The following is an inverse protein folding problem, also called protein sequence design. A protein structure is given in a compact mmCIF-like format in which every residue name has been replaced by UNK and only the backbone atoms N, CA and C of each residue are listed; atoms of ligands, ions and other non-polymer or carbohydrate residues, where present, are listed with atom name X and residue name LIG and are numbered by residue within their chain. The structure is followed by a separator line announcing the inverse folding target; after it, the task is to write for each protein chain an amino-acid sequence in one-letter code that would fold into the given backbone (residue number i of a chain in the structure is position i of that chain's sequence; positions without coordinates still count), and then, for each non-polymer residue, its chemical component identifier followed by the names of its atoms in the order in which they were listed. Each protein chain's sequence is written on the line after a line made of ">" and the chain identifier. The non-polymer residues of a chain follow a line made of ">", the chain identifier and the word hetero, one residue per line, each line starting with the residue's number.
data_IF_148442427918
#
_entry.id   IF_148442427918
#
_cell.length_a   1.000
_cell.length_b   1.000
_cell.length_c   1.000
_cell.angle_alpha   90.00
_cell.angle_beta   90.00
_cell.angle_gamma   90.00
#
_symmetry.space_group_name_H-M   'P 1'
#
loop_
_entity.id
_entity.type
_entity.pdbx_description
1 polymer ?
#
# COMPACT_ATOMS: atom_id res chain seq x y z
N UNK A 1 66.77 51.71 -47.59
CA UNK A 1 66.75 50.29 -48.37
C UNK A 1 67.05 48.92 -48.28
N UNK A 2 66.44 48.36 -48.95
CA UNK A 2 65.96 46.90 -48.77
C UNK A 2 66.43 45.70 -47.90
N UNK A 3 65.65 44.76 -47.04
CA UNK A 3 65.72 43.39 -46.79
C UNK A 3 66.70 42.44 -46.38
N UNK A 4 66.63 42.03 -45.75
CA UNK A 4 66.08 40.48 -45.28
C UNK A 4 67.13 39.53 -44.44
N UNK A 5 66.96 38.80 -44.28
CA UNK A 5 66.91 37.62 -43.67
C UNK A 5 67.97 36.90 -42.94
N UNK A 6 66.95 35.86 -41.62
CA UNK A 6 66.78 34.23 -41.26
C UNK A 6 68.37 34.18 -40.81
N UNK A 7 68.24 33.87 -39.21
CA UNK A 7 68.79 32.54 -38.37
C UNK A 7 67.77 31.83 -37.67
N UNK A 8 68.19 30.19 -37.92
CA UNK A 8 67.58 29.03 -36.89
C UNK A 8 67.74 28.79 -35.72
N UNK A 9 66.85 29.21 -35.16
CA UNK A 9 67.63 28.66 -33.56
C UNK A 9 67.21 27.18 -32.99
N UNK A 10 68.36 26.48 -32.91
CA UNK A 10 68.40 24.90 -32.51
C UNK A 10 68.28 24.89 -30.72
N UNK A 11 67.49 24.03 -30.76
CA UNK A 11 67.03 23.96 -29.31
C UNK A 11 67.72 23.02 -28.29
N UNK A 12 68.01 23.52 -27.07
CA UNK A 12 68.68 23.23 -26.16
C UNK A 12 67.67 22.88 -24.60
N UNK A 13 67.36 21.86 -24.33
CA UNK A 13 66.21 21.55 -23.41
C UNK A 13 67.07 21.84 -22.08
N UNK A 14 66.00 22.68 -21.31
CA UNK A 14 66.06 23.02 -19.83
C UNK A 14 65.15 22.58 -19.08
N UNK A 15 64.82 22.08 -18.72
CA UNK A 15 63.77 21.19 -17.61
C UNK A 15 63.59 22.34 -16.35
N UNK A 16 62.22 22.52 -16.40
CA UNK A 16 62.03 23.58 -15.78
C UNK A 16 60.52 23.07 -14.95
N UNK A 17 61.00 22.17 -14.03
CA UNK A 17 59.58 22.14 -13.07
C UNK A 17 58.48 23.55 -12.47
N UNK A 18 57.58 23.37 -13.44
CA UNK A 18 56.50 24.58 -12.56
C UNK A 18 55.36 23.92 -11.83
N UNK A 19 55.42 23.85 -10.72
CA UNK A 19 54.44 24.01 -9.28
C UNK A 19 52.99 24.59 -10.11
N UNK A 20 52.12 24.02 -10.82
CA UNK A 20 50.96 24.43 -10.68
C UNK A 20 49.94 24.13 -9.36
N UNK A 21 50.00 25.34 -8.67
CA UNK A 21 49.30 25.53 -7.90
C UNK A 21 48.01 25.82 -8.29
N UNK A 22 46.75 24.28 -8.25
CA UNK A 22 45.51 24.46 -8.56
C UNK A 22 44.60 24.56 -7.38
N UNK A 23 44.23 26.30 -7.83
CA UNK A 23 43.61 26.77 -6.97
C UNK A 23 42.02 26.00 -7.34
N UNK A 24 41.50 24.72 -6.27
CA UNK A 24 40.47 24.03 -6.56
C UNK A 24 39.48 25.26 -5.89
N UNK A 25 38.80 25.67 -6.65
CA UNK A 25 37.82 26.52 -6.40
C UNK A 25 36.50 25.24 -5.76
N UNK A 26 36.73 25.32 -4.98
CA UNK A 26 35.08 24.76 -4.22
C UNK A 26 34.36 25.35 -4.50
N UNK A 27 33.07 25.16 -5.59
CA UNK A 27 32.11 25.15 -5.87
C UNK A 27 31.02 24.92 -4.54
N UNK A 28 31.33 25.73 -3.37
CA UNK A 28 30.01 25.46 -2.51
C UNK A 28 28.89 26.46 -3.20
N UNK A 29 28.12 24.86 -3.95
CA UNK A 29 26.70 25.44 -4.05
C UNK A 29 26.11 25.65 -2.52
N UNK A 30 25.32 26.69 -2.84
CA UNK A 30 24.53 26.80 -1.51
C UNK A 30 23.77 25.71 -1.93
N UNK A 31 23.37 25.47 -0.42
CA UNK A 31 22.38 24.16 -0.27
C UNK A 31 21.03 25.03 0.45
N UNK A 32 20.23 25.60 -0.60
CA UNK A 32 19.65 26.09 -0.11
C UNK A 32 18.12 24.57 0.77
N UNK A 33 18.42 24.66 1.28
CA UNK A 33 17.12 23.88 2.24
C UNK A 33 16.01 24.09 1.52
N UNK A 34 15.20 22.59 0.85
CA UNK A 34 13.73 23.14 0.41
C UNK A 34 12.75 23.50 1.35
N UNK A 35 11.76 24.67 0.84
CA UNK A 35 10.88 24.83 1.70
C UNK A 35 9.95 24.00 1.19
N UNK A 36 9.85 22.55 1.83
CA UNK A 36 8.17 21.60 1.57
C UNK A 36 7.21 21.71 2.15
N UNK A 37 7.33 22.53 3.34
CA UNK A 37 6.24 23.57 4.19
C UNK A 37 4.72 24.30 3.55
N UNK A 38 5.80 25.05 2.71
CA UNK A 38 5.12 26.29 1.91
C UNK A 38 4.47 25.50 0.50
N UNK A 39 4.45 24.71 0.11
CA UNK A 39 4.46 23.64 -0.99
C UNK A 39 2.88 23.43 -0.96
N UNK A 40 1.76 23.99 -1.56
CA UNK A 40 0.51 23.30 -1.61
C UNK A 40 0.36 22.10 -2.53
N UNK A 41 -0.80 21.35 -1.80
CA UNK A 41 -1.13 19.99 -2.19
C UNK A 41 -2.80 20.01 -2.60
N UNK A 42 -3.02 19.65 -4.26
CA UNK A 42 -4.49 19.60 -4.43
C UNK A 42 -5.03 17.95 -3.68
N UNK A 43 -5.72 17.63 -3.44
CA UNK A 43 -6.37 16.45 -2.63
C UNK A 43 -8.20 16.58 -2.97
N UNK A 44 -8.13 15.11 -3.66
CA UNK A 44 -9.64 15.35 -4.39
C UNK A 44 -10.18 14.39 -3.19
N UNK A 45 -11.54 15.39 -2.87
CA UNK A 45 -12.32 14.49 -1.92
C UNK A 45 -13.33 13.46 -2.92
N UNK A 46 -13.51 12.43 -2.05
CA UNK A 46 -14.85 11.84 -2.84
C UNK A 46 -15.38 11.50 -1.14
N UNK A 47 -14.84 11.01 -0.05
CA UNK A 47 -16.19 11.87 1.14
C UNK A 47 -15.94 13.02 1.32
N UNK A 48 -16.69 13.96 2.16
CA UNK A 48 -18.03 12.95 2.21
C UNK A 48 -18.94 14.08 0.71
N UNK A 49 -18.46 13.80 -0.18
CA UNK A 49 -19.04 14.27 -1.17
C UNK A 49 -20.41 13.13 -1.92
N UNK A 50 -21.53 13.65 -1.72
CA UNK A 50 -22.97 13.25 -2.04
C UNK A 50 -23.72 13.15 -3.53
N UNK A 51 -22.93 14.18 -4.02
CA UNK A 51 -23.68 14.36 -5.64
C UNK A 51 -22.31 14.17 -6.69
N UNK A 52 -22.58 14.08 -7.32
CA UNK A 52 -21.62 13.87 -8.92
C UNK A 52 -21.59 15.33 -9.48
N UNK A 53 -23.29 16.34 -9.30
CA UNK A 53 -22.73 17.54 -10.33
C UNK A 53 -23.20 18.66 -9.10
N UNK A 54 -22.89 18.80 -8.08
CA UNK A 54 -22.97 19.96 -6.84
C UNK A 54 -22.43 19.64 -5.85
N UNK A 55 -22.32 20.33 -5.01
CA UNK A 55 -21.71 20.14 -3.17
C UNK A 55 -22.35 21.64 -2.74
N UNK A 56 -22.50 21.16 -1.41
CA UNK A 56 -22.91 22.41 -0.59
C UNK A 56 -21.48 22.85 0.65
N UNK A 57 -21.74 24.45 0.51
CA UNK A 57 -20.36 24.75 1.27
C UNK A 57 -21.14 25.52 2.37
N UNK A 58 -20.13 25.41 3.53
CA UNK A 58 -20.79 26.53 5.17
C UNK A 58 -19.67 26.68 5.50
N UNK A 59 -19.89 28.04 6.27
CA UNK A 59 -18.56 29.11 6.69
C UNK A 59 -19.55 29.25 8.07
N UNK A 60 -19.23 29.85 9.03
CA UNK A 60 -19.50 30.93 9.84
C UNK A 60 -19.49 32.08 9.71
N UNK A 61 -18.04 32.90 8.64
CA UNK A 61 -17.95 34.42 8.58
C UNK A 61 -18.07 34.71 7.03
N UNK A 62 -19.10 33.78 5.97
CA UNK A 62 -19.26 33.91 4.70
C UNK A 62 -18.12 33.41 3.99
N UNK A 63 -17.46 33.69 2.50
CA UNK A 63 -16.89 32.88 1.81
C UNK A 63 -15.54 33.91 1.24
N UNK A 64 -14.53 33.66 1.07
CA UNK A 64 -13.32 34.21 -0.08
C UNK A 64 -13.55 33.68 -1.18
N UNK A 65 -13.64 34.49 -2.26
CA UNK A 65 -13.49 33.53 -3.56
C UNK A 65 -12.64 34.67 -4.22
N UNK A 66 -11.16 33.89 -5.08
CA UNK A 66 -10.36 34.08 -5.41
C UNK A 66 -9.73 33.34 -6.22
N UNK A 67 -7.85 33.63 -6.88
CA UNK A 67 -6.89 33.25 -7.71
C UNK A 67 -5.86 33.01 -6.61
N UNK A 68 -5.00 31.74 -6.98
CA UNK A 68 -3.90 31.77 -6.05
C UNK A 68 -2.59 32.23 -7.25
N UNK A 69 -2.38 33.19 -6.99
CA UNK A 69 -0.95 33.77 -7.52
C UNK A 69 0.60 33.44 -6.39
N UNK A 70 1.29 34.35 -6.37
CA UNK A 70 1.72 34.26 -5.01
C UNK A 70 1.55 33.98 -3.84
N UNK A 71 0.35 34.60 -3.45
CA UNK A 71 -0.60 34.72 -2.42
C UNK A 71 -2.07 34.44 -2.82
N UNK A 72 -3.35 34.60 -1.86
CA UNK A 72 -4.29 34.56 -2.45
C UNK A 72 -5.09 36.08 -2.91
N UNK A 73 -5.23 36.04 -4.26
CA UNK A 73 -6.00 37.25 -4.47
C UNK A 73 -7.54 36.92 -4.80
N UNK A 74 -8.19 37.93 -4.06
CA UNK A 74 -9.78 37.64 -3.35
C UNK A 74 -10.48 38.81 -5.11
N UNK A 75 -11.35 37.76 -5.62
CA UNK A 75 -12.14 38.29 -6.30
C UNK A 75 -13.38 39.21 -5.71
N UNK A 76 -14.12 38.29 -5.05
CA UNK A 76 -15.48 38.47 -4.46
C UNK A 76 -15.56 37.92 -2.80
N UNK A 77 -16.20 38.53 -2.15
CA UNK A 77 -16.57 38.50 -0.46
C UNK A 77 -17.98 38.10 -1.11
N UNK A 78 -18.26 36.30 -0.27
CA UNK A 78 -20.20 35.86 0.13
C UNK A 78 -20.40 36.03 1.30
N UNK A 79 -21.03 37.10 1.50
CA UNK A 79 -21.92 37.35 3.13
C UNK A 79 -22.35 36.23 3.37
N UNK A 80 -22.92 35.12 2.26
CA UNK A 80 -23.85 34.30 3.02
C UNK A 80 -23.08 32.82 3.89
N UNK A 81 -23.88 32.16 4.83
CA UNK A 81 -23.02 31.39 5.89
C UNK A 81 -23.25 29.86 5.18
N UNK A 82 -23.84 29.81 3.96
CA UNK A 82 -23.92 28.91 3.30
C UNK A 82 -24.09 29.08 1.57
N UNK A 83 -23.52 28.18 0.65
CA UNK A 83 -23.65 28.21 -0.92
C UNK A 83 -23.69 26.77 -1.04
N UNK A 84 -23.93 26.93 -2.28
CA UNK A 84 -24.08 25.67 -3.31
C UNK A 84 -23.43 25.49 -4.68
N UNK A 85 -22.27 24.91 -4.83
CA UNK A 85 -21.68 25.14 -5.59
C UNK A 85 -21.97 23.87 -7.35
N UNK A 86 -22.42 24.13 -7.81
CA UNK A 86 -22.82 23.08 -9.06
C UNK A 86 -21.99 23.62 -10.60
N UNK A 87 -22.36 22.27 -11.15
CA UNK A 87 -22.60 22.69 -12.84
C UNK A 87 -23.52 23.28 -13.38
N UNK A 88 -22.34 24.39 -13.90
CA UNK A 88 -23.02 24.91 -15.04
C UNK A 88 -23.91 24.79 -16.42
N UNK A 89 -24.46 25.16 -17.37
CA UNK A 89 -25.16 25.07 -18.53
C UNK A 89 -24.36 24.88 -18.97
N UNK A 90 -22.85 25.63 -19.20
CA UNK A 90 -22.08 24.83 -20.73
C UNK A 90 -21.12 23.95 -20.18
N UNK A 91 -20.35 22.63 -20.35
CA UNK A 91 -19.78 21.74 -20.34
C UNK A 91 -18.83 22.17 -19.39
N UNK A 92 -18.20 23.50 -19.48
CA UNK A 92 -17.19 23.72 -18.40
C UNK A 92 -17.14 24.61 -17.22
N UNK A 93 -18.93 25.45 -17.31
CA UNK A 93 -18.86 26.33 -16.22
C UNK A 93 -19.40 25.63 -14.72
N UNK A 94 -18.87 25.94 -13.76
CA UNK A 94 -19.32 26.25 -12.66
C UNK A 94 -19.87 27.39 -12.10
N UNK A 95 -20.88 27.25 -11.11
CA UNK A 95 -21.79 28.07 -10.85
C UNK A 95 -21.96 28.04 -8.97
N UNK A 96 -21.59 29.09 -8.00
CA UNK A 96 -21.68 28.91 -7.03
C UNK A 96 -23.09 30.54 -6.85
N UNK A 97 -24.19 29.62 -6.01
CA UNK A 97 -25.56 29.84 -5.93
C UNK A 97 -25.99 30.17 -4.36
N UNK A 98 -26.44 30.68 -3.93
CA UNK A 98 -27.80 30.32 -2.73
C UNK A 98 -28.00 28.82 -2.69
N UNK A 99 -28.19 28.87 -1.80
CA UNK A 99 -29.43 27.35 -1.31
C UNK A 99 -30.50 27.50 -1.75
N UNK A 100 -31.23 28.96 -2.42
CA UNK A 100 -32.55 29.26 -2.53
C UNK A 100 -32.58 29.08 -4.24
N UNK A 101 -31.18 29.07 -5.08
CA UNK A 101 -30.89 29.03 -6.68
C UNK A 101 -30.72 30.49 -6.77
N UNK A 102 -30.45 31.61 -6.03
CA UNK A 102 -29.62 32.50 -6.08
C UNK A 102 -28.13 32.72 -6.90
N UNK A 103 -27.70 32.98 -8.32
CA UNK A 103 -27.04 32.82 -9.17
C UNK A 103 -25.64 33.86 -8.08
N UNK A 104 -24.40 33.82 -7.25
CA UNK A 104 -23.75 34.95 -6.86
C UNK A 104 -22.67 35.05 -8.01
N UNK A 105 -22.15 33.67 -8.65
CA UNK A 105 -20.59 33.78 -9.37
C UNK A 105 -20.65 32.62 -10.66
N UNK A 106 -20.22 32.96 -11.57
CA UNK A 106 -20.09 31.86 -12.33
C UNK A 106 -18.63 31.51 -13.03
N UNK A 107 -17.95 30.73 -13.31
CA UNK A 107 -16.37 30.77 -13.63
C UNK A 107 -16.49 29.28 -14.39
N UNK A 108 -15.04 28.98 -15.30
CA UNK A 108 -15.17 28.01 -15.81
C UNK A 108 -13.95 26.90 -15.05
N UNK A 109 -14.26 25.95 -15.28
CA UNK A 109 -12.98 25.13 -14.26
C UNK A 109 -11.54 25.46 -15.08
N UNK A 110 -11.14 25.94 -15.89
CA UNK A 110 -9.72 26.49 -16.51
C UNK A 110 -9.19 27.79 -15.72
N UNK A 111 -10.70 28.26 -14.81
CA UNK A 111 -10.44 29.98 -14.60
C UNK A 111 -9.82 29.84 -12.82
N UNK A 112 -8.97 28.50 -12.31
CA UNK A 112 -8.79 28.10 -11.17
C UNK A 112 -8.91 29.09 -10.24
N UNK A 113 -10.50 28.28 -9.60
CA UNK A 113 -11.07 29.59 -8.91
C UNK A 113 -11.21 28.65 -7.61
N UNK A 114 -10.83 29.34 -6.35
CA UNK A 114 -10.33 28.98 -4.99
C UNK A 114 -11.53 29.88 -4.15
N UNK A 115 -12.42 28.98 -3.33
CA UNK A 115 -13.37 29.38 -2.58
C UNK A 115 -12.53 28.63 -0.78
N UNK A 116 -12.12 29.55 -0.20
CA UNK A 116 -11.61 29.90 1.27
C UNK A 116 -12.82 30.42 2.34
N UNK A 117 -12.47 30.75 3.47
CA UNK A 117 -13.34 31.59 4.94
C UNK A 117 -12.16 32.50 5.15
N UNK A 118 -12.76 33.36 5.98
CA UNK A 118 -11.81 34.15 6.78
C UNK A 118 -11.08 33.25 7.84
N UNK A 119 -11.86 32.29 8.74
CA UNK A 119 -11.15 31.68 9.36
C UNK A 119 -10.55 30.92 8.79
N UNK A 120 -10.27 30.67 7.33
CA UNK A 120 -9.51 29.41 7.13
C UNK A 120 -10.48 27.70 7.12
N UNK A 121 -10.81 27.47 7.80
CA UNK A 121 -11.78 26.30 7.55
C UNK A 121 -13.25 26.36 6.67
N UNK A 122 -13.58 25.61 5.75
CA UNK A 122 -14.50 24.91 4.84
C UNK A 122 -14.99 24.17 5.41
N UNK A 123 -16.46 24.18 5.41
CA UNK A 123 -16.96 22.86 5.72
C UNK A 123 -17.38 22.33 4.47
N UNK A 124 -17.41 20.93 3.68
CA UNK A 124 -17.95 20.39 2.84
C UNK A 124 -18.54 19.53 3.30
N UNK A 125 -19.99 19.55 2.88
CA UNK A 125 -20.91 18.93 3.24
C UNK A 125 -20.84 18.63 4.78
N UNK A 126 -20.35 17.33 5.22
CA UNK A 126 -20.75 17.56 6.84
C UNK A 126 -19.59 17.17 7.20
N UNK A 127 -18.12 17.57 6.22
CA UNK A 127 -16.27 17.79 7.03
C UNK A 127 -16.20 19.04 7.05
N UNK A 128 -15.66 19.55 7.63
CA UNK A 128 -14.79 20.05 7.90
C UNK A 128 -13.28 20.26 7.51
N UNK A 129 -12.51 21.56 6.52
CA UNK A 129 -11.30 21.02 5.88
C UNK A 129 -10.46 22.62 5.93
N UNK A 130 -9.26 22.98 6.05
CA UNK A 130 -8.21 23.80 6.00
C UNK A 130 -7.99 24.21 4.92
N UNK A 131 -7.82 25.88 4.80
CA UNK A 131 -7.44 26.40 3.53
C UNK A 131 -8.50 26.37 2.64
N UNK A 132 -8.48 26.04 1.33
CA UNK A 132 -9.46 26.18 0.01
C UNK A 132 -9.71 25.33 -0.66
N UNK A 133 -11.10 25.67 -1.38
CA UNK A 133 -11.55 24.35 -2.07
C UNK A 133 -11.69 25.14 -3.62
N UNK A 134 -11.36 24.32 -4.55
CA UNK A 134 -11.37 24.33 -5.91
C UNK A 134 -11.93 23.21 -7.36
N UNK A 135 -12.69 23.69 -7.63
CA UNK A 135 -13.38 22.58 -8.31
C UNK A 135 -12.43 22.01 -9.99
N UNK A 136 -12.45 20.74 -10.20
CA UNK A 136 -12.53 20.78 -11.79
C UNK A 136 -13.87 20.25 -12.74
N UNK A 137 -14.41 20.88 -13.31
CA UNK A 137 -15.17 20.03 -14.27
C UNK A 137 -14.79 19.16 -15.04
N UNK A 138 -15.47 17.54 -15.65
CA UNK A 138 -15.47 16.54 -16.02
C UNK A 138 -16.81 16.65 -17.10
N UNK A 139 -16.57 15.74 -17.80
CA UNK A 139 -18.01 15.57 -18.40
C UNK A 139 -19.00 14.82 -17.43
N UNK A 140 -18.71 14.04 -16.51
CA UNK A 140 -19.37 13.09 -16.03
C UNK A 140 -19.48 13.48 -14.28
N UNK A 141 -18.68 14.43 -13.80
CA UNK A 141 -18.43 14.93 -12.57
C UNK A 141 -17.99 16.20 -12.39
N UNK A 142 -18.45 16.85 -10.91
CA UNK A 142 -17.59 18.00 -10.19
C UNK A 142 -16.98 17.14 -9.36
N UNK A 143 -15.57 17.26 -9.99
CA UNK A 143 -14.78 17.26 -9.07
C UNK A 143 -13.96 18.01 -8.02
N UNK A 144 -14.52 17.78 -6.87
CA UNK A 144 -14.09 18.36 -5.32
C UNK A 144 -12.89 18.67 -4.86
N UNK A 145 -11.86 19.61 -5.12
CA UNK A 145 -10.59 19.59 -4.40
C UNK A 145 -10.41 20.23 -3.45
N UNK A 146 -9.51 19.91 -2.32
CA UNK A 146 -9.07 20.74 -1.18
C UNK A 146 -7.74 21.06 -1.40
N UNK A 147 -7.24 22.61 -1.68
CA UNK A 147 -6.59 22.95 -1.47
C UNK A 147 -5.44 23.74 -0.04
N UNK A 148 -4.42 23.49 0.06
CA UNK A 148 -3.62 23.69 1.32
C UNK A 148 -2.23 23.53 1.67
N UNK A 149 -1.64 23.52 2.55
CA UNK A 149 -0.26 23.62 2.57
C UNK A 149 -0.22 21.71 2.72
N UNK A 150 1.25 21.53 2.37
CA UNK A 150 1.47 19.94 2.88
C UNK A 150 1.60 20.02 4.20
N UNK A 151 1.61 20.86 4.99
CA UNK A 151 1.58 20.27 6.73
C UNK A 151 0.38 20.59 7.44
N UNK A 152 -0.68 21.57 6.44
CA UNK A 152 -1.94 21.19 6.67
C UNK A 152 -2.36 19.81 6.60
N UNK A 153 -2.00 19.60 5.21
CA UNK A 153 -2.09 18.29 4.90
C UNK A 153 -1.79 17.12 5.90
N UNK A 154 -0.95 16.96 6.17
CA UNK A 154 -0.43 16.01 7.43
C UNK A 154 -1.52 15.76 8.73
N UNK A 155 -1.56 17.02 8.83
CA UNK A 155 -2.54 17.47 10.08
C UNK A 155 -3.77 16.43 9.90
N UNK A 156 -4.58 16.04 9.26
CA UNK A 156 -5.72 15.52 8.67
C UNK A 156 -4.89 13.96 8.15
N UNK A 157 -3.59 13.91 7.95
CA UNK A 157 -3.25 12.24 7.89
C UNK A 157 -2.87 11.47 8.93
N UNK A 158 -2.06 12.36 9.34
CA UNK A 158 -0.95 11.61 10.77
C UNK A 158 -2.18 10.83 11.94
N UNK A 159 -3.04 11.73 12.65
CA UNK A 159 -4.00 11.02 13.22
C UNK A 159 -4.98 9.97 12.93
N UNK A 160 -5.11 9.40 11.48
CA UNK A 160 -5.66 8.55 10.44
C UNK A 160 -4.83 7.87 10.16
N UNK A 161 -3.84 7.87 10.39
CA UNK A 161 -2.71 6.74 9.73
C UNK A 161 -2.43 6.29 11.29
N UNK A 162 -2.36 6.84 12.34
CA UNK A 162 -1.30 6.51 13.73
C UNK A 162 -2.47 6.92 15.27
N UNK A 163 -2.75 6.39 16.02
CA UNK A 163 -3.13 7.09 16.96
C UNK A 163 -2.50 8.33 17.80
N UNK A 164 -3.41 9.26 18.30
CA UNK A 164 -2.60 10.71 18.51
C UNK A 164 -2.10 10.30 20.01
N UNK A 165 -2.57 9.36 20.57
CA UNK A 165 -2.05 8.80 21.93
C UNK A 165 -0.58 8.72 21.72
N UNK A 166 -0.19 8.36 21.22
CA UNK A 166 0.80 6.80 21.00
C UNK A 166 2.20 7.92 21.23
N UNK A 167 3.19 7.41 21.32
CA UNK A 167 4.35 8.63 21.75
C UNK A 167 4.82 9.03 21.13
N UNK A 168 4.98 10.36 21.31
CA UNK A 168 6.01 12.03 20.62
C UNK A 168 6.56 11.21 19.00
N UNK A 169 7.55 10.65 19.44
CA UNK A 169 8.87 9.89 18.45
C UNK A 169 8.04 9.27 17.51
N UNK A 170 7.29 8.19 17.72
CA UNK A 170 6.12 7.51 16.89
C UNK A 170 5.80 8.26 15.68
N UNK A 171 4.51 9.34 16.43
CA UNK A 171 3.89 10.75 15.54
C UNK A 171 4.64 11.38 14.87
N UNK A 172 6.09 11.39 15.11
CA UNK A 172 6.84 12.50 14.33
C UNK A 172 7.75 11.64 13.51
N UNK A 173 8.16 10.42 13.34
CA UNK A 173 8.49 9.20 12.40
C UNK A 173 6.85 8.98 11.60
N UNK A 174 6.04 8.92 11.93
CA UNK A 174 5.00 9.25 10.87
C UNK A 174 4.65 9.94 10.12
N UNK A 175 4.43 11.18 10.65
CA UNK A 175 4.68 12.60 9.93
C UNK A 175 5.81 12.80 8.56
N UNK A 176 7.25 12.36 9.19
CA UNK A 176 8.24 12.83 8.28
C UNK A 176 8.01 11.67 6.70
N UNK A 177 7.41 10.07 7.46
CA UNK A 177 7.57 9.32 6.48
C UNK A 177 6.05 9.60 5.41
N UNK A 178 4.73 10.17 6.34
CA UNK A 178 3.62 10.31 5.15
C UNK A 178 4.42 11.71 4.55
N UNK A 179 4.74 13.04 5.27
CA UNK A 179 5.29 13.75 4.28
C UNK A 179 6.31 13.30 2.76
N UNK A 180 7.21 12.71 3.04
CA UNK A 180 7.95 11.99 1.42
C UNK A 180 7.04 11.23 1.02
N UNK A 181 6.26 10.52 1.67
CA UNK A 181 5.68 9.74 0.66
C UNK A 181 4.29 10.51 -0.29
N UNK A 182 3.90 11.77 0.40
CA UNK A 182 3.02 12.63 -0.16
C UNK A 182 3.85 14.03 -1.28
N UNK A 183 5.25 14.11 -1.17
CA UNK A 183 5.98 15.19 -2.12
C UNK A 183 6.01 13.58 -3.25
N UNK A 184 6.94 12.55 -3.02
CA UNK A 184 7.26 11.47 -4.25
C UNK A 184 5.23 11.43 -4.86
N UNK A 185 4.10 11.53 -4.38
CA UNK A 185 3.37 11.55 -5.04
C UNK A 185 2.50 12.39 -5.63
N UNK A 186 2.82 13.84 -5.48
CA UNK A 186 2.68 14.46 -5.94
C UNK A 186 1.98 14.72 -7.41
N UNK A 187 2.61 14.02 -8.18
CA UNK A 187 2.74 13.97 -9.68
C UNK A 187 1.18 12.69 -9.92
N UNK A 188 0.86 12.11 -8.71
CA UNK A 188 0.09 10.36 -9.15
C UNK A 188 -1.35 11.20 -9.65
N UNK A 189 -1.77 12.46 -9.90
CA UNK A 189 -2.84 12.40 -10.84
C UNK A 189 -3.13 13.90 -11.38
N UNK A 190 -1.82 13.98 -11.83
CA UNK A 190 -1.66 15.03 -12.45
C UNK A 190 -2.59 15.60 -13.68
N UNK A 191 -2.66 13.94 -14.43
CA UNK A 191 -3.83 14.30 -15.48
C UNK A 191 -5.33 14.34 -14.90
N UNK A 192 -5.58 14.40 -14.22
CA UNK A 192 -7.33 14.63 -13.12
C UNK A 192 -7.00 15.86 -12.89
N UNK A 193 -6.23 16.71 -12.53
CA UNK A 193 -6.15 18.23 -12.17
C UNK A 193 -5.73 18.01 -10.77
N UNK A 194 -5.41 17.46 -9.76
CA UNK A 194 -5.10 17.28 -8.65
C UNK A 194 -3.42 16.44 -8.60
N UNK A 195 -3.27 16.21 -6.98
CA UNK A 195 -2.29 15.41 -6.82
C UNK A 195 -2.68 14.20 -6.00
N UNK A 196 -3.26 14.41 -5.20
CA UNK A 196 -3.64 13.32 -4.25
C UNK A 196 -4.94 12.94 -3.86
N UNK A 197 -5.55 11.61 -3.45
CA UNK A 197 -7.25 11.82 -3.29
C UNK A 197 -6.95 11.00 -1.33
N UNK A 198 -8.01 11.16 -1.17
CA UNK A 198 -8.85 10.88 0.31
C UNK A 198 -8.76 9.11 0.72
N UNK A 199 -8.40 8.54 -0.50
CA UNK A 199 -8.01 7.14 -0.39
C UNK A 199 -7.25 6.10 -0.07
N UNK A 200 -7.30 5.74 0.56
CA UNK A 200 -5.83 4.54 1.37
C UNK A 200 -4.66 3.96 0.00
N UNK A 201 -5.40 4.19 -1.16
CA UNK A 201 -4.41 4.04 -2.50
C UNK A 201 -3.37 5.08 -2.21
N UNK A 202 -3.92 6.36 -1.76
CA UNK A 202 -3.26 7.57 -1.50
C UNK A 202 -2.83 7.69 -0.01
N UNK A 203 -3.27 8.62 0.79
CA UNK A 203 -3.22 8.03 2.10
C UNK A 203 -4.44 8.60 2.89
N UNK A 204 -4.69 8.23 3.57
CA UNK A 204 -5.80 8.66 4.50
C UNK A 204 -6.25 9.60 5.13
N UNK A 205 -6.08 10.94 4.18
CA UNK A 205 -6.90 12.09 4.18
C UNK A 205 -7.86 12.13 4.96
N UNK A 206 -8.31 12.93 5.70
CA UNK A 206 -9.67 13.23 7.09
C UNK A 206 -10.10 14.59 6.97
N UNK A 207 -9.20 15.18 6.98
CA UNK A 207 -9.72 16.89 6.95
C UNK A 207 -9.70 17.51 8.23
N UNK A 208 -10.16 18.57 8.70
CA UNK A 208 -10.06 19.28 9.55
C UNK A 208 -10.42 18.54 10.75
N UNK A 209 -11.43 18.28 10.72
CA UNK A 209 -11.92 17.42 11.47
C UNK A 209 -11.32 16.16 12.55
N UNK A 210 -10.74 15.75 12.26
CA UNK A 210 -9.44 14.72 12.67
C UNK A 210 -8.14 15.36 13.01
N UNK A 211 -8.15 16.62 13.02
CA UNK A 211 -6.80 16.85 13.49
C UNK A 211 -6.82 16.69 14.95
N UNK A 212 -5.70 16.77 15.36
CA UNK A 212 -5.28 16.37 16.77
C UNK A 212 -3.86 17.47 17.78
N UNK A 213 -4.01 17.92 18.73
CA UNK A 213 -2.64 18.38 19.42
C UNK A 213 -1.45 17.92 18.96
N UNK A 214 -1.49 16.70 19.61
CA UNK A 214 -0.25 15.97 19.85
C UNK A 214 0.23 15.32 18.30
N UNK A 215 -0.41 14.79 17.35
CA UNK A 215 -0.08 14.63 15.65
C UNK A 215 0.42 16.14 15.13
N UNK A 216 -0.15 16.97 15.28
CA UNK A 216 -0.22 18.33 14.66
C UNK A 216 1.59 19.13 15.31
N UNK A 217 1.32 19.25 16.69
CA UNK A 217 2.33 19.71 17.16
C UNK A 217 3.98 18.39 16.57
N UNK A 218 3.74 16.87 16.53
CA UNK A 218 4.40 16.31 15.85
C UNK A 218 5.07 16.75 14.39
N UNK A 219 3.83 17.00 13.57
CA UNK A 219 4.37 17.52 12.33
C UNK A 219 5.38 18.90 11.83
N UNK A 220 4.60 19.56 13.04
CA UNK A 220 5.45 20.99 13.22
C UNK A 220 6.80 21.25 13.78
N UNK A 221 7.33 19.74 14.96
CA UNK A 221 8.66 19.46 14.99
C UNK A 221 9.51 19.11 14.44
N UNK A 222 8.56 18.58 13.16
CA UNK A 222 9.40 17.69 11.89
C UNK A 222 9.42 18.72 10.60
N UNK A 223 9.20 20.05 10.48
CA UNK A 223 8.82 20.88 9.42
C UNK A 223 9.97 20.52 8.61
N UNK A 224 9.54 20.19 7.13
CA UNK A 224 10.78 20.06 6.19
C UNK A 224 11.39 18.98 6.29
N UNK A 225 11.39 18.09 7.23
CA UNK A 225 12.22 16.93 7.41
C UNK A 225 11.20 15.60 6.48
N UNK A 226 12.13 15.12 5.84
CA UNK A 226 11.70 14.06 4.81
C UNK A 226 13.03 12.67 5.12
N UNK A 227 12.69 11.69 4.11
CA UNK A 227 13.61 10.75 4.05
C UNK A 227 14.12 10.74 3.14
N UNK A 228 15.51 10.52 2.82
CA UNK A 228 15.85 10.62 1.57
C UNK A 228 17.21 9.39 1.36
N UNK A 229 17.24 8.93 0.17
CA UNK A 229 18.50 8.17 -0.10
C UNK A 229 19.37 8.49 -1.76
N UNK A 230 20.70 8.46 -1.14
CA UNK A 230 21.77 9.18 -2.08
C UNK A 230 21.17 10.64 -2.82
N UNK A 231 20.93 11.37 -1.63
CA UNK A 231 20.16 12.31 -1.92
C UNK A 231 18.79 12.75 -2.84
N UNK A 232 18.27 11.78 -3.14
CA UNK A 232 16.98 11.44 -3.66
C UNK A 232 15.73 11.58 -2.07
N UNK A 233 14.49 11.86 -2.62
CA UNK A 233 13.46 11.46 -1.67
C UNK A 233 13.63 9.67 -1.72
N UNK A 234 13.23 9.13 -0.78
CA UNK A 234 13.44 7.85 -0.88
C UNK A 234 11.63 7.19 -0.55
N UNK A 235 11.34 6.03 -1.53
CA UNK A 235 10.12 5.50 -1.61
C UNK A 235 9.85 5.39 -0.12
N UNK A 236 8.51 5.56 0.60
CA UNK A 236 8.45 4.94 2.31
C UNK A 236 6.93 4.39 2.41
N UNK A 237 7.53 3.52 2.38
CA UNK A 237 5.93 2.70 3.02
C UNK A 237 5.58 2.37 4.18
N UNK A 238 4.68 2.07 4.86
CA UNK A 238 4.46 2.04 6.29
C UNK A 238 2.93 1.00 7.10
N UNK A 239 3.24 0.18 7.76
CA UNK A 239 1.92 -0.48 7.97
C UNK A 239 1.33 -1.07 9.45
N UNK A 240 0.59 -1.43 9.92
CA UNK A 240 -0.13 -1.61 11.05
C UNK A 240 1.02 -2.53 11.84
N UNK A 241 1.49 -3.80 11.41
CA UNK A 241 1.79 -4.41 12.33
C UNK A 241 3.22 -5.57 11.38
N UNK A 242 3.98 -5.82 11.91
CA UNK A 242 5.08 -6.60 10.91
C UNK A 242 4.67 -7.99 11.53
N UNK A 243 4.29 -8.44 12.61
CA UNK A 243 3.92 -9.63 13.18
C UNK A 243 5.53 -10.23 13.48
N UNK A 244 6.69 -9.37 13.83
CA UNK A 244 7.92 -10.05 14.39
C UNK A 244 9.37 -9.63 13.10
N UNK A 245 8.40 -9.44 11.85
CA UNK A 245 9.18 -9.49 10.72
C UNK A 245 8.93 -8.39 9.33
N UNK A 246 9.72 -7.42 9.25
CA UNK A 246 9.03 -6.69 8.15
C UNK A 246 9.30 -7.47 6.42
N UNK A 247 9.32 -6.58 5.59
CA UNK A 247 8.92 -7.48 4.68
C UNK A 247 10.50 -6.95 3.17
N UNK A 248 10.54 -7.48 2.35
CA UNK A 248 11.33 -6.36 1.05
C UNK A 248 10.45 -6.89 -0.21
N UNK A 249 10.62 -5.41 -0.92
CA UNK A 249 9.19 -4.90 -1.66
C UNK A 249 9.11 -6.04 -2.54
N UNK A 250 10.09 -6.52 -3.37
CA UNK A 250 10.13 -7.17 -4.39
C UNK A 250 9.42 -9.42 -4.13
N UNK A 251 9.30 -9.02 -2.79
CA UNK A 251 8.34 -10.44 -2.12
C UNK A 251 6.82 -10.07 -1.70
N UNK A 252 6.66 -8.93 -1.68
CA UNK A 252 5.01 -8.05 -2.14
C UNK A 252 4.72 -7.42 -3.15
N UNK A 253 5.41 -7.12 -3.78
CA UNK A 253 4.92 -6.26 -5.49
C UNK A 253 6.35 -6.41 -5.91
N UNK A 254 5.20 -7.13 -7.41
CA UNK A 254 6.02 -7.13 -8.50
C UNK A 254 7.08 -5.84 -8.88
N UNK A 255 8.43 -5.97 -8.35
CA UNK A 255 9.40 -4.75 -8.73
C UNK A 255 10.40 -4.43 -8.62
N UNK A 256 11.42 -4.15 -8.94
CA UNK A 256 12.97 -4.01 -9.05
C UNK A 256 13.21 -4.30 -7.13
N UNK A 257 14.50 -4.65 -6.76
CA UNK A 257 14.58 -4.95 -5.70
C UNK A 257 14.88 -2.85 -4.86
N UNK A 258 14.69 -2.33 -3.73
CA UNK A 258 14.49 -1.53 -3.29
C UNK A 258 16.04 -1.72 -2.30
N UNK A 259 17.10 -0.43 -2.39
CA UNK A 259 18.07 -0.94 -1.28
C UNK A 259 17.80 -0.91 0.12
N UNK A 260 16.97 0.04 0.78
CA UNK A 260 16.35 0.56 1.91
C UNK A 260 14.99 0.44 2.36
N UNK A 261 14.34 -0.81 1.81
CA UNK A 261 12.92 -1.80 1.97
C UNK A 261 13.63 -2.91 1.83
N UNK A 262 13.87 -3.52 2.88
CA UNK A 262 14.32 -5.05 3.25
C UNK A 262 13.98 -5.66 4.14
N UNK A 263 13.67 -6.65 3.88
CA UNK A 263 13.21 -7.25 4.93
C UNK A 263 13.90 -7.51 6.35
N UNK A 264 13.83 -6.57 7.45
CA UNK A 264 14.28 -6.75 8.64
C UNK A 264 13.60 -7.26 9.80
N UNK A 265 14.11 -8.24 11.20
CA UNK A 265 13.72 -8.71 12.00
C UNK A 265 13.17 -7.21 12.79
N UNK A 266 11.68 -7.54 13.73
CA UNK A 266 11.11 -6.26 13.94
C UNK A 266 10.67 -6.83 15.05
N UNK A 267 11.08 -7.04 16.28
CA UNK A 267 11.05 -7.28 17.68
C UNK A 267 9.97 -6.50 17.82
N UNK A 268 10.10 -5.14 17.66
CA UNK A 268 8.98 -3.92 18.61
C UNK A 268 7.95 -4.36 18.25
N UNK A 269 7.59 -4.86 17.27
CA UNK A 269 6.07 -5.31 16.48
C UNK A 269 5.46 -6.28 17.47
N UNK A 270 6.19 -6.61 18.31
CA UNK A 270 5.38 -8.25 18.98
C UNK A 270 5.10 -7.07 20.50
N UNK A 271 3.59 -8.06 20.70
CA UNK A 271 2.88 -7.97 21.53
C UNK A 271 1.47 -7.03 20.77
N UNK A 272 1.49 -6.61 19.68
CA UNK A 272 0.63 -5.70 19.48
C UNK A 272 -0.97 -6.67 19.47
N UNK A 273 -1.75 -5.78 18.98
CA UNK A 273 -3.31 -6.75 18.96
C UNK A 273 -3.14 -7.61 17.50
N UNK A 274 -2.41 -7.38 16.97
CA UNK A 274 -2.63 -8.14 15.60
C UNK A 274 -1.60 -9.07 15.53
N UNK A 275 -0.45 -9.30 16.48
CA UNK A 275 0.72 -10.12 16.64
C UNK A 275 0.04 -12.06 16.24
N UNK A 276 -0.85 -12.14 16.50
CA UNK A 276 -1.34 -13.27 15.79
C UNK A 276 -3.13 -13.36 15.34
N UNK A 277 -3.43 -14.17 14.15
CA UNK A 277 -4.54 -13.82 13.64
C UNK A 277 -4.90 -15.10 12.93
N UNK A 278 -6.43 -15.59 13.27
CA UNK A 278 -6.89 -16.26 12.48
C UNK A 278 -7.73 -16.40 11.65
N UNK A 279 -8.02 -17.10 10.31
CA UNK A 279 -9.52 -16.90 9.61
C UNK A 279 -9.42 -18.40 9.11
N UNK A 280 -11.14 -18.86 9.34
CA UNK A 280 -11.15 -19.89 8.29
C UNK A 280 -12.56 -19.18 7.17
N UNK A 281 -12.26 -20.12 6.32
CA UNK A 281 -13.52 -20.20 5.58
C UNK A 281 -13.64 -21.78 4.74
N UNK A 282 -15.16 -21.82 4.56
CA UNK A 282 -15.27 -22.90 3.68
C UNK A 282 -14.92 -22.93 1.98
N UNK A 283 -14.25 -24.36 1.66
CA UNK A 283 -14.16 -24.73 0.16
C UNK A 283 -14.46 -24.05 -0.56
N UNK A 284 -16.77 -23.77 -0.47
CA UNK A 284 -17.15 -23.22 -1.37
C UNK A 284 -16.95 -21.71 -1.84
N UNK A 285 -16.83 -20.90 0.14
CA UNK A 285 -16.77 -19.10 0.01
C UNK A 285 -15.54 -19.04 -0.79
N UNK A 286 -14.46 -20.01 -0.50
CA UNK A 286 -13.32 -19.95 -1.33
C UNK A 286 -13.44 -20.17 -2.90
N UNK A 287 -13.72 -21.02 -3.05
CA UNK A 287 -14.13 -20.89 -4.30
C UNK A 287 -15.09 -20.15 -5.12
N UNK A 288 -16.11 -19.58 -4.14
CA UNK A 288 -16.60 -18.13 -5.13
C UNK A 288 -15.98 -16.89 -5.29
N UNK A 289 -14.71 -17.08 -4.05
CA UNK A 289 -13.86 -15.87 -4.00
C UNK A 289 -13.25 -16.02 -5.50
N UNK A 290 -12.66 -17.12 -5.64
CA UNK A 290 -11.33 -17.43 -6.59
C UNK A 290 -12.17 -17.14 -8.22
N UNK A 291 -13.77 -17.85 -8.23
CA UNK A 291 -14.27 -17.66 -9.60
C UNK A 291 -14.72 -15.77 -9.75
N UNK A 292 -15.31 -14.91 -8.68
CA UNK A 292 -15.10 -13.75 -8.51
C UNK A 292 -13.69 -12.54 -9.14
N UNK A 293 -12.78 -13.53 -9.18
CA UNK A 293 -11.69 -12.90 -9.73
C UNK A 293 -11.08 -13.45 -10.72
N UNK A 294 -11.83 -14.04 -11.74
CA UNK A 294 -11.57 -15.19 -12.79
C UNK A 294 -10.51 -16.27 -12.53
N UNK A 295 -10.11 -16.75 -11.39
CA UNK A 295 -9.81 -18.12 -10.87
C UNK A 295 -10.23 -19.28 -10.66
N UNK A 296 -11.50 -19.72 -11.56
CA UNK A 296 -12.18 -20.56 -11.48
C UNK A 296 -10.58 -22.06 -11.39
N UNK A 297 -11.05 -23.05 -10.34
CA UNK A 297 -10.72 -24.10 -10.29
C UNK A 297 -11.46 -25.53 -10.18
N UNK A 298 -12.76 -25.13 -10.29
CA UNK A 298 -13.86 -25.83 -10.18
C UNK A 298 -13.92 -26.08 -8.44
N UNK A 299 -13.77 -27.51 -8.07
CA UNK A 299 -13.94 -27.36 -6.64
C UNK A 299 -12.82 -27.74 -6.07
N UNK A 300 -12.26 -27.23 -4.58
CA UNK A 300 -11.11 -27.38 -4.36
C UNK A 300 -10.57 -28.59 -3.66
N UNK A 301 -9.86 -29.15 -4.28
CA UNK A 301 -9.15 -30.58 -4.04
C UNK A 301 -7.99 -30.66 -2.86
N UNK A 302 -7.32 -29.20 -3.12
CA UNK A 302 -6.04 -28.83 -2.17
C UNK A 302 -5.86 -27.29 -2.54
N UNK A 303 -4.53 -27.00 -1.49
CA UNK A 303 -3.88 -26.13 -1.11
C UNK A 303 -3.00 -26.11 -1.23
N UNK A 304 -1.64 -25.68 -1.21
CA UNK A 304 0.12 -25.79 -1.00
C UNK A 304 0.36 -24.42 -1.12
N UNK A 305 1.21 -24.05 0.17
CA UNK A 305 2.35 -23.07 0.20
C UNK A 305 3.41 -23.24 -0.88
N UNK A 306 3.60 -23.00 -1.94
CA UNK A 306 4.67 -23.73 -3.23
C UNK A 306 6.03 -22.38 -2.67
N UNK A 307 5.99 -21.57 -2.14
CA UNK A 307 7.17 -20.55 -1.56
C UNK A 307 6.77 -19.87 -0.91
N UNK A 308 7.91 -19.24 -0.27
CA UNK A 308 8.17 -18.64 1.01
C UNK A 308 9.01 -17.38 0.90
N UNK A 309 9.31 -16.70 1.59
CA UNK A 309 10.61 -15.78 1.22
C UNK A 309 11.37 -15.66 2.76
N UNK A 310 11.88 -16.21 3.10
CA UNK A 310 12.67 -15.88 3.76
C UNK A 310 13.49 -14.72 4.64
N UNK A 311 13.90 -14.04 3.54
CA UNK A 311 14.38 -12.73 3.85
C UNK A 311 12.80 -11.80 4.12
N UNK A 312 11.56 -12.24 4.04
CA UNK A 312 10.86 -11.70 4.51
C UNK A 312 9.89 -12.05 5.63
N UNK A 313 10.61 -12.56 6.48
CA UNK A 313 10.40 -13.73 7.38
C UNK A 313 9.28 -14.98 7.32
N UNK A 314 9.34 -15.40 6.41
CA UNK A 314 8.86 -16.65 5.77
C UNK A 314 7.28 -16.43 5.02
N UNK A 315 7.32 -15.03 4.72
CA UNK A 315 5.89 -14.61 4.24
C UNK A 315 5.82 -14.74 2.89
N UNK A 316 4.16 -15.58 2.70
CA UNK A 316 3.69 -16.46 1.38
C UNK A 316 3.63 -15.55 0.33
N UNK A 317 4.34 -15.97 -0.82
CA UNK A 317 5.07 -15.64 -1.84
C UNK A 317 3.78 -16.20 -2.95
N UNK A 318 3.88 -17.59 -2.72
CA UNK A 318 3.15 -18.23 -3.63
C UNK A 318 2.03 -19.76 -3.13
N UNK A 319 0.51 -19.41 -3.26
CA UNK A 319 -0.13 -19.81 -2.57
C UNK A 319 -1.10 -20.66 -4.27
N UNK A 320 -0.33 -21.98 -4.38
CA UNK A 320 -1.15 -23.16 -5.00
C UNK A 320 -2.32 -23.63 -4.69
N UNK A 321 -3.86 -23.21 -5.48
CA UNK A 321 -4.77 -23.89 -5.17
C UNK A 321 -5.21 -24.57 -6.77
N UNK A 322 -5.46 -26.47 -6.58
CA UNK A 322 -5.58 -26.73 -6.90
C UNK A 322 -7.14 -27.55 -7.01
N UNK A 323 -7.89 -27.99 -7.61
CA UNK A 323 -9.35 -28.52 -8.03
C UNK A 323 -10.07 -29.32 -9.20
N UNK A 324 -10.71 -29.49 -9.41
CA UNK A 324 -11.43 -30.35 -10.38
C UNK A 324 -11.52 -29.73 -11.89
N UNK A 325 -11.20 -28.98 -11.92
CA UNK A 325 -10.67 -27.88 -13.58
C UNK A 325 -9.66 -27.42 -13.50
N UNK A 326 -8.56 -27.74 -12.87
CA UNK A 326 -7.07 -27.47 -12.74
C UNK A 326 -6.26 -26.48 -11.43
N UNK A 327 -5.20 -25.76 -11.80
CA UNK A 327 -4.10 -25.15 -10.67
C UNK A 327 -4.31 -23.93 -10.93
N UNK A 328 -4.61 -23.16 -10.11
CA UNK A 328 -3.96 -21.54 -10.46
C UNK A 328 -3.30 -21.80 -9.13
N UNK A 329 -1.93 -20.31 -8.82
CA UNK A 329 -1.35 -20.00 -8.40
C UNK A 329 -1.52 -18.67 -8.00
N UNK A 330 -1.91 -17.87 -6.86
CA UNK A 330 -2.29 -16.95 -6.30
C UNK A 330 -0.39 -16.30 -5.84
N UNK A 331 -0.47 -15.00 -6.06
CA UNK A 331 1.10 -14.82 -5.92
C UNK A 331 0.85 -13.41 -4.92
N UNK A 332 1.52 -13.67 -4.31
CA UNK A 332 1.60 -12.19 -2.96
C UNK A 332 0.52 -11.68 -2.60
N UNK A 333 0.35 -10.10 -2.82
CA UNK A 333 -0.69 -9.32 -2.33
C UNK A 333 -2.14 -10.03 -2.93
N UNK A 334 -2.08 -10.91 -4.07
CA UNK A 334 -2.77 -11.29 -5.12
C UNK A 334 -3.96 -11.95 -4.05
N UNK A 335 -2.92 -12.77 -3.03
CA UNK A 335 -3.45 -13.86 -2.26
C UNK A 335 -4.75 -13.01 -0.91
N UNK A 336 -4.83 -11.57 -0.77
CA UNK A 336 -4.80 -11.17 -0.13
C UNK A 336 -5.98 -9.93 -0.65
N UNK A 337 -6.02 -9.43 -1.71
CA UNK A 337 -6.70 -9.27 -2.29
C UNK A 337 -8.28 -10.25 -2.71
N UNK A 338 -7.40 -11.27 -3.14
CA UNK A 338 -8.74 -12.52 -3.39
C UNK A 338 -9.38 -12.82 -1.90
N UNK A 339 -8.81 -13.02 -0.99
CA UNK A 339 -9.88 -13.62 -0.03
C UNK A 339 -10.46 -12.33 0.87
N UNK A 340 -9.60 -10.99 1.12
CA UNK A 340 -10.12 -9.64 1.79
C UNK A 340 -9.01 -9.12 2.89
N UNK A 341 -8.85 -8.11 3.07
CA UNK A 341 -7.48 -7.31 3.40
C UNK A 341 -7.54 -7.45 5.24
N UNK A 342 -8.91 -7.82 4.99
CA UNK A 342 -9.59 -7.94 6.66
C UNK A 342 -9.51 -9.28 6.65
N UNK A 343 -9.44 -10.56 6.02
CA UNK A 343 -9.91 -11.30 6.95
C UNK A 343 -7.93 -11.92 6.53
N UNK A 344 -7.22 -11.99 5.58
CA UNK A 344 -5.92 -12.20 5.28
C UNK A 344 -5.19 -10.43 5.46
N UNK A 345 -5.18 -10.39 7.07
CA UNK A 345 -3.97 -9.02 7.20
C UNK A 345 -2.84 -9.27 6.76
N UNK A 346 -2.53 -10.16 6.80
CA UNK A 346 -0.59 -9.94 6.02
C UNK A 346 -0.83 -11.54 5.09
N UNK A 347 0.82 -11.34 4.05
CA UNK A 347 1.24 -12.53 3.94
C UNK A 347 1.87 -13.49 4.80
N UNK A 348 1.72 -13.02 6.12
CA UNK A 348 2.86 -14.26 6.95
C UNK A 348 2.29 -14.86 7.62
N UNK A 349 1.40 -15.74 7.39
CA UNK A 349 0.84 -16.99 6.79
C UNK A 349 1.47 -18.36 7.02
N UNK A 350 0.85 -19.58 7.88
CA UNK A 350 0.76 -20.51 7.37
C UNK A 350 -0.51 -21.08 7.27
N UNK A 351 -1.21 -22.05 6.07
CA UNK A 351 -2.69 -22.52 5.94
C UNK A 351 -2.87 -24.06 5.87
N UNK A 352 -3.83 -24.61 6.87
CA UNK A 352 -4.13 -25.58 6.71
C UNK A 352 -5.26 -26.04 5.90
N UNK A 353 -5.92 -27.32 4.68
CA UNK A 353 -7.09 -27.12 4.62
C UNK A 353 -7.69 -28.44 5.25
N UNK A 354 -8.97 -28.88 5.77
CA UNK A 354 -8.76 -30.38 6.39
C UNK A 354 -9.79 -31.16 6.11
N UNK A 355 -9.05 -32.41 6.30
CA UNK A 355 -9.09 -33.42 4.80
C UNK A 355 -8.14 -33.29 3.56
N UNK A 356 -7.51 -32.22 4.07
CA UNK A 356 -6.46 -32.52 2.89
C UNK A 356 -5.06 -33.86 3.07
N UNK A 357 -4.95 -35.09 2.43
CA UNK A 357 -4.22 -35.93 2.26
C UNK A 357 -3.28 -35.07 2.20
N UNK A 358 -2.68 -35.23 3.06
CA UNK A 358 -0.99 -35.58 3.25
C UNK A 358 -0.53 -36.18 1.74
N UNK A 359 0.50 -35.51 1.13
CA UNK A 359 1.35 -36.65 0.12
C UNK A 359 1.82 -37.57 0.79
N UNK A 360 1.39 -38.75 0.90
CA UNK A 360 1.44 -39.98 2.23
C UNK A 360 -0.07 -40.50 2.51
N UNK A 361 -0.96 -41.14 1.89
CA UNK A 361 -1.86 -42.00 2.57
C UNK A 361 -1.06 -43.67 2.54
N UNK A 362 -0.66 -43.79 3.64
CA UNK A 362 0.09 -44.98 4.15
C UNK A 362 -1.43 -45.85 4.11
N UNK A 363 -1.05 -46.34 2.81
CA UNK A 363 -1.92 -47.65 2.23
C UNK A 363 -1.61 -48.73 2.78
N UNK A 364 -2.02 -49.36 3.83
CA UNK A 364 -2.13 -51.23 4.10
C UNK A 364 -2.58 -51.88 3.64
N UNK A 365 -1.47 -53.02 3.47
CA UNK A 365 -2.92 -54.30 2.72
C UNK A 365 -2.22 -55.08 3.68
N UNK A 366 -3.19 -56.18 3.99
CA UNK A 366 -2.66 -57.16 4.99
C UNK A 366 -3.30 -58.42 3.65
N UNK A 367 -1.78 -59.05 3.91
CA UNK A 367 -1.84 -60.38 2.86
C UNK A 367 -1.55 -61.73 3.26
N UNK A 368 -2.65 -62.19 3.57
CA UNK A 368 -2.97 -63.65 4.22
C UNK A 368 -3.73 -63.73 5.54
N UNK A 369 -3.87 -64.64 6.17
CA UNK A 369 -4.90 -64.83 7.49
C UNK A 369 -4.63 -64.55 8.94
N UNK A 370 -3.19 -64.19 8.53
CA UNK A 370 -2.17 -63.34 9.84
C UNK A 370 -2.67 -62.03 9.69
N UNK A 371 -3.41 -61.43 11.03
CA UNK A 371 -4.04 -60.17 11.20
C UNK A 371 -2.85 -58.98 11.13
N UNK A 372 -1.44 -59.47 10.35
CA UNK A 372 -0.48 -58.14 10.00
C UNK A 372 -0.44 -57.63 8.60
N UNK A 373 -0.88 -56.50 9.13
CA UNK A 373 -0.67 -55.24 7.78
C UNK A 373 0.38 -54.98 7.55
N UNK A 374 0.69 -54.55 5.83
CA UNK A 374 1.92 -54.04 5.71
C UNK A 374 2.00 -52.95 5.00
N UNK A 375 2.53 -52.00 4.94
CA UNK A 375 2.41 -49.92 4.19
C UNK A 375 2.57 -50.69 2.58
N UNK A 376 1.91 -50.58 1.92
CA UNK A 376 1.96 -50.76 0.59
C UNK A 376 2.01 -48.68 -0.27
N UNK A 377 2.33 -48.98 -1.48
CA UNK A 377 2.14 -48.13 -2.28
C UNK A 377 1.51 -48.14 -3.31
N UNK A 378 0.17 -47.56 -3.69
CA UNK A 378 -0.28 -47.76 -4.58
C UNK A 378 -0.26 -47.01 -5.83
N UNK A 379 0.38 -45.75 -5.86
CA UNK A 379 0.51 -44.64 -6.67
C UNK A 379 1.51 -45.39 -8.41
N UNK A 380 0.85 -45.59 -9.25
CA UNK A 380 1.32 -46.10 -10.54
C UNK A 380 1.10 -47.72 -10.39
N UNK A 381 0.14 -48.30 -9.57
CA UNK A 381 0.20 -49.49 -9.37
C UNK A 381 -0.70 -50.20 -10.71
N UNK A 382 -0.84 -50.86 -11.52
CA UNK A 382 -1.69 -52.21 -12.54
C UNK A 382 -2.56 -52.96 -12.04
N UNK A 383 -3.25 -53.04 -12.52
CA UNK A 383 -4.17 -54.07 -11.93
C UNK A 383 -4.34 -55.15 -13.49
N UNK A 384 -4.21 -56.34 -13.11
CA UNK A 384 -4.13 -57.10 -14.48
C UNK A 384 -5.17 -58.44 -14.14
N UNK A 385 -5.31 -58.89 -15.37
CA UNK A 385 -5.64 -60.11 -15.49
C UNK A 385 -5.44 -60.64 -16.81
N UNK A 386 -5.81 -62.08 -16.30
CA UNK A 386 -5.01 -62.85 -17.55
C UNK A 386 -5.77 -62.42 -19.29
N UNK A 387 -6.06 -61.19 -19.60
CA UNK A 387 -6.70 -60.61 -20.76
C UNK A 387 -6.41 -59.42 -20.98
N UNK A 388 -5.90 -58.70 -19.94
CA UNK A 388 -5.59 -56.77 -20.34
C UNK A 388 -4.78 -56.47 -18.79
N UNK A 389 -4.44 -54.94 -19.15
CA UNK A 389 -3.78 -54.67 -17.57
C UNK A 389 -4.16 -53.41 -17.56
N UNK A 390 -4.47 -52.85 -16.48
CA UNK A 390 -5.33 -51.30 -16.94
C UNK A 390 -4.49 -50.64 -15.37
N UNK A 391 -4.41 -49.29 -15.36
CA UNK A 391 -3.78 -48.53 -14.25
C UNK A 391 -5.00 -48.43 -13.24
N UNK A 392 -4.23 -48.19 -12.25
CA UNK A 392 -5.00 -48.08 -10.86
C UNK A 392 -5.88 -46.36 -10.96
N UNK A 393 -6.37 -45.89 -11.35
CA UNK A 393 -7.50 -45.18 -11.03
C UNK A 393 -6.90 -44.17 -9.96
N UNK A 394 -6.49 -43.00 -9.86
CA UNK A 394 -5.94 -42.01 -8.76
C UNK A 394 -7.52 -41.48 -8.24
N UNK A 395 -8.22 -41.78 -8.33
CA UNK A 395 -9.68 -41.45 -7.58
C UNK A 395 -10.48 -43.13 -7.48
N UNK A 396 -10.05 -43.60 -6.20
CA UNK A 396 -10.83 -44.95 -5.39
C UNK A 396 -12.13 -44.53 -4.52
N UNK A 397 -13.17 -44.53 -5.90
CA UNK A 397 -14.06 -44.09 -5.41
C UNK A 397 -15.17 -45.93 -5.11
N UNK A 398 -14.92 -46.98 -5.60
CA UNK A 398 -15.15 -48.43 -5.34
C UNK A 398 -14.26 -49.21 -5.57
N UNK A 399 -13.57 -49.70 -4.52
CA UNK A 399 -12.12 -50.18 -4.07
C UNK A 399 -13.06 -52.14 -3.99
N UNK A 400 -12.88 -52.72 -4.86
CA UNK A 400 -13.49 -54.11 -4.97
C UNK A 400 -12.12 -55.22 -4.49
N UNK A 401 -12.55 -55.56 -3.00
CA UNK A 401 -11.75 -56.35 -2.84
C UNK A 401 -11.51 -57.89 -2.54
N UNK A 402 -11.06 -58.59 -3.90
CA UNK A 402 -11.36 -60.14 -4.17
C UNK A 402 -10.30 -61.32 -2.84
N UNK A 403 -11.08 -62.17 -2.14
CA UNK A 403 -10.88 -63.29 -1.59
C UNK A 403 -10.98 -64.78 -1.59
N UNK A 404 -10.84 -65.55 -0.71
CA UNK A 404 -10.87 -66.74 -1.50
C UNK A 404 -12.58 -67.40 -1.01
N UNK A 405 -12.85 -66.60 -0.62
CA UNK A 405 -14.74 -66.39 0.03
C UNK A 405 -15.27 -65.91 -1.24
N UNK A 406 -15.00 -64.94 -2.08
CA UNK A 406 -15.30 -64.28 -3.89
C UNK A 406 -14.80 -62.57 -3.52
N UNK A 407 -15.54 -61.71 -4.24
CA UNK A 407 -15.48 -60.31 -4.42
C UNK A 407 -16.17 -59.59 -3.71
N UNK A 408 -15.87 -58.68 -2.63
CA UNK A 408 -16.69 -57.82 -1.71
C UNK A 408 -15.89 -56.85 -2.17
N UNK A 409 -17.26 -55.67 -2.15
CA UNK A 409 -17.14 -53.84 -2.73
C UNK A 409 -17.11 -53.60 -1.41
N UNK A 410 -15.59 -53.23 -0.97
CA UNK A 410 -15.24 -52.49 0.41
C UNK A 410 -15.40 -50.87 -0.15
N UNK A 411 -16.36 -50.52 0.35
CA UNK A 411 -16.82 -49.09 0.75
C UNK A 411 -15.32 -48.28 1.28
N UNK A 412 -14.78 -48.09 0.96
CA UNK A 412 -13.72 -47.55 1.45
C UNK A 412 -15.15 -45.80 2.07
N UNK A 413 -15.16 -46.39 3.57
CA UNK A 413 -15.81 -44.87 4.20
C UNK A 413 -15.08 -43.72 3.51
N UNK A 414 -15.72 -43.00 3.04
CA UNK A 414 -15.22 -41.62 2.85
C UNK A 414 -14.84 -41.06 4.10
N UNK A 415 -13.86 -41.25 4.91
CA UNK A 415 -12.57 -40.70 6.12
C UNK A 415 -13.39 -39.87 6.76
N UNK A 416 -14.67 -39.45 7.43
CA UNK A 416 -14.90 -38.54 7.79
C UNK A 416 -15.31 -37.15 6.96
N UNK A 417 -16.43 -36.36 7.53
CA UNK A 417 -16.74 -35.58 6.62
C UNK A 417 -15.21 -34.80 6.11
N UNK A 418 -15.04 -34.24 5.13
CA UNK A 418 -14.11 -33.65 4.91
C UNK A 418 -14.42 -32.51 5.43
N UNK A 419 -13.34 -32.01 6.28
CA UNK A 419 -13.53 -30.75 6.68
C UNK A 419 -13.42 -29.86 5.54
N UNK A 420 -14.51 -28.87 5.45
CA UNK A 420 -15.16 -28.27 4.51
C UNK A 420 -13.90 -27.23 4.43
N UNK A 421 -13.38 -26.79 5.99
CA UNK A 421 -12.19 -25.54 5.58
C UNK A 421 -11.03 -25.91 5.74
N UNK A 422 -10.89 -23.99 5.24
CA UNK A 422 -9.17 -24.01 5.40
C UNK A 422 -9.12 -22.91 6.26
N UNK A 423 -8.19 -22.90 7.11
CA UNK A 423 -7.83 -22.41 7.99
C UNK A 423 -6.26 -21.57 7.93
N UNK A 424 -6.05 -20.23 7.98
CA UNK A 424 -5.49 -19.73 8.19
C UNK A 424 -5.11 -19.08 9.27
N UNK A 425 -3.34 -19.22 9.62
CA UNK A 425 -2.92 -18.91 10.82
C UNK A 425 -1.68 -18.15 10.70
N UNK A 426 -2.18 -16.52 11.03
CA UNK A 426 -1.05 -15.74 10.61
C UNK A 426 -0.27 -14.85 11.63
N UNK A 427 0.44 -13.91 11.74
CA UNK A 427 1.25 -12.75 12.01
C UNK A 427 1.15 -11.27 11.21
N UNK A 428 0.92 -10.16 12.39
CA UNK A 428 0.64 -8.64 11.91
C UNK A 428 -0.11 -8.46 10.93
N UNK A 429 -0.61 -6.95 10.41
CA UNK A 429 -1.09 -6.71 9.80
C UNK A 429 -0.56 -5.48 8.42
N UNK A 430 -0.83 -6.02 7.30
CA UNK A 430 0.00 -4.83 6.43
C UNK A 430 0.35 -5.66 5.25
N UNK A 431 1.11 -5.05 4.25
CA UNK A 431 1.79 -5.17 3.57
C UNK A 431 3.17 -5.71 3.57
N UNK A 432 3.82 -5.31 4.91
CA UNK A 432 5.18 -5.40 5.75
C UNK A 432 6.27 -4.62 4.89
N UNK A 433 6.23 -3.66 4.15
CA UNK A 433 7.11 -3.12 3.94
C UNK A 433 7.56 -1.41 4.67
N UNK A 434 8.87 -1.43 4.98
CA UNK A 434 9.17 -0.18 5.48
C UNK A 434 8.67 -0.42 6.67
N UNK A 435 8.20 0.85 7.56
CA UNK A 435 7.59 1.08 8.85
C UNK A 435 6.63 0.08 9.15
N UNK A 436 6.80 -0.78 10.85
CA UNK A 436 5.81 -0.95 11.57
C UNK A 436 5.35 0.42 12.54
N UNK A 437 3.98 0.53 12.35
CA UNK A 437 3.64 1.49 13.10
C UNK A 437 3.96 1.09 14.83
N UNK A 438 3.53 -0.01 15.44
CA UNK A 438 3.50 -0.57 16.49
C UNK A 438 4.84 -0.63 16.49
N UNK A 439 5.47 -1.38 15.92
CA UNK A 439 7.40 -1.22 16.11
C UNK A 439 7.83 -0.07 16.48
N UNK A 440 6.92 1.02 15.55
CA UNK A 440 7.37 2.25 16.02
C UNK A 440 7.16 3.11 17.08
N UNK A 441 5.78 2.44 17.74
CA UNK A 441 5.18 3.06 18.88
C UNK A 441 6.09 2.56 19.88
N UNK A 442 6.38 1.27 20.13
CA UNK A 442 7.22 0.55 20.97
C UNK A 442 8.67 1.16 21.55
N UNK A 443 9.55 1.20 20.12
CA UNK A 443 10.66 1.91 19.68
C UNK A 443 10.38 3.53 20.43
N UNK A 444 9.87 4.02 20.28
CA UNK A 444 9.07 4.98 20.51
C UNK A 444 8.85 5.06 22.65
N UNK A 445 8.36 4.28 23.09
CA UNK A 445 8.16 3.87 24.26
C UNK A 445 9.22 3.64 25.26
N UNK A 446 10.60 2.81 24.20
CA UNK A 446 11.57 2.47 24.62
C UNK A 446 12.79 3.86 24.80
N UNK A 447 12.69 4.82 24.21
CA UNK A 447 13.30 6.07 24.47
C UNK A 447 14.20 6.03 23.13
N UNK A 448 13.71 5.90 21.88
CA UNK A 448 14.52 5.84 20.54
C UNK A 448 13.52 6.77 20.07
N UNK A 449 14.76 7.95 19.53
CA UNK A 449 14.06 9.25 18.45
C UNK A 449 13.53 9.19 17.16
N UNK A 450 12.93 9.55 16.66
CA UNK A 450 11.92 9.74 15.70
C UNK A 450 13.02 9.06 14.21
N UNK A 451 14.23 9.79 14.47
CA UNK A 451 15.61 9.60 13.26
C UNK A 451 16.01 8.20 13.49
N UNK A 452 16.16 7.34 15.27
CA UNK A 452 16.37 6.05 15.50
C UNK A 452 15.41 5.10 14.54
N UNK A 453 14.01 5.68 14.84
CA UNK A 453 13.12 4.76 14.29
C UNK A 453 12.78 4.68 12.66
N UNK A 454 13.40 5.94 12.64
CA UNK A 454 13.17 6.00 10.51
C UNK A 454 14.27 5.01 9.83
N UNK A 455 15.84 5.27 10.49
CA UNK A 455 16.90 4.67 10.08
C UNK A 455 16.68 3.02 10.08
N UNK A 456 15.77 2.75 11.33
CA UNK A 456 16.52 1.38 11.25
C UNK A 456 15.18 0.76 10.27
N UNK A 457 14.06 1.12 9.91
CA UNK A 457 13.24 0.34 8.97
C UNK A 457 13.18 1.27 7.12
N UNK A 458 14.13 2.03 7.16
CA UNK A 458 14.49 2.22 5.97
C UNK A 458 16.23 2.30 6.13
N UNK A 459 16.40 1.50 6.26
CA UNK A 459 18.18 1.09 6.30
C UNK A 459 18.87 1.80 5.23
N UNK A 460 20.21 2.87 5.84
CA UNK A 460 20.77 3.12 4.73
C UNK A 460 20.28 4.54 3.77
N UNK A 461 18.82 5.04 4.20
CA UNK A 461 18.42 5.78 3.91
C UNK A 461 18.32 6.62 5.41
N UNK A 462 18.29 8.18 5.58
CA UNK A 462 18.39 9.56 5.86
C UNK A 462 17.45 10.24 6.23
N UNK A 463 16.91 10.70 7.50
CA UNK A 463 16.44 12.08 7.42
C UNK A 463 17.48 12.96 7.54
N UNK A 464 16.68 13.92 6.26
CA UNK A 464 17.19 15.46 6.12
C UNK A 464 16.29 16.43 6.48
#
# INVERSE_FOLDING_TARGET
>A
MEMSKKWKITTSLVLILSISIGLIWYNVRPVYSENYSSKYVKVRLQNPIKSKISVNLSSSNGFLVGKMGTGFEKILDISHNSIVVKNGTNSTSIVIQTPQGETLYTFNSSDNIYIGTPSGIVKVESSNYRGYITFNRTASELVVVNYLTLDQYLYGVVPREMSPSWHKEALKAQAISARTFALLNLGKHSAEGYNLCDQTHCQAYAGYDREHVNSNSAVNETVNQVIKYNGKLASVYFFASSGGHTASNEDIWNGTPIPYLRGIKDDFSLGSPYDNWTYTISKNDFKQKLIANGLDVGDIISISITKTSAQSGGRVIELSVSGTKGTKVLLREKIRAVLGYNNIKSTLYTAKMDGQIQNGVDTYATIGSSNQSSKINLKGATVRNSLASSNLSSSLSNVWVASGSGTQNVQIASTGTTGDNITFEGKGWGHGIGMSQYGAKKMGEMGYNYKQILEHYYNGAKVE
#
